data_IF_223454243759
#
_entry.id   IF_223454243759
#
_cell.length_a   1.000
_cell.length_b   1.000
_cell.length_c   1.000
_cell.angle_alpha   90.00
_cell.angle_beta   90.00
_cell.angle_gamma   90.00
#
_symmetry.space_group_name_H-M   'P 1'
#
loop_
_entity.id
_entity.type
_entity.pdbx_description
1 polymer ?
#
# COMPACT_ATOMS: atom_id res chain seq x y z
N UNK A 1 -7.60 4.07 -18.66
CA UNK A 1 -6.08 4.20 -18.48
C UNK A 1 -6.11 5.95 -18.68
N UNK A 2 -6.38 6.40 -19.93
CA UNK A 2 -6.02 7.50 -20.46
C UNK A 2 -6.89 8.79 -19.75
N UNK A 3 -7.95 8.65 -19.44
CA UNK A 3 -8.77 9.48 -18.44
C UNK A 3 -8.12 9.55 -17.08
N UNK A 4 -8.08 8.64 -16.51
CA UNK A 4 -7.44 8.47 -15.36
C UNK A 4 -5.55 9.02 -14.97
N UNK A 5 -4.90 8.71 -16.11
CA UNK A 5 -3.76 9.38 -16.11
C UNK A 5 -3.74 11.16 -16.45
N UNK A 6 -5.06 11.29 -17.38
CA UNK A 6 -5.20 12.94 -17.34
C UNK A 6 -5.50 13.53 -16.45
N UNK A 7 -6.50 12.44 -15.21
CA UNK A 7 -7.12 13.61 -14.27
C UNK A 7 -5.62 13.39 -13.30
N UNK A 8 -5.18 12.71 -12.89
CA UNK A 8 -3.69 12.20 -12.38
C UNK A 8 -2.92 13.49 -12.75
N UNK A 9 -2.36 13.94 -14.13
CA UNK A 9 -1.95 14.82 -13.84
C UNK A 9 -2.04 16.39 -13.96
N UNK A 10 -3.71 16.43 -13.96
CA UNK A 10 -3.97 17.42 -13.94
C UNK A 10 -4.41 17.82 -11.86
N UNK A 11 -4.50 16.97 -11.14
CA UNK A 11 -4.58 17.00 -9.51
C UNK A 11 -2.96 17.66 -9.35
N UNK A 12 -1.69 17.01 -10.15
CA UNK A 12 -0.82 16.88 -9.49
C UNK A 12 -0.30 18.54 -10.67
N UNK A 13 -0.33 18.70 -11.71
CA UNK A 13 -0.91 20.27 -12.37
C UNK A 13 -1.09 21.16 -11.11
N UNK A 14 -1.93 21.03 -10.51
CA UNK A 14 -2.79 22.00 -9.29
C UNK A 14 -2.37 22.28 -8.08
N UNK A 15 -0.65 21.09 -7.78
CA UNK A 15 -0.20 21.31 -7.13
C UNK A 15 -1.00 20.27 -5.24
N UNK A 16 -0.03 20.07 -4.89
CA UNK A 16 -0.58 19.29 -3.19
C UNK A 16 -1.09 20.08 -2.64
N UNK A 17 -1.53 21.42 -1.88
CA UNK A 17 -2.53 22.43 -1.41
C UNK A 17 -3.97 21.74 -2.06
N UNK A 18 -4.11 22.98 -3.12
CA UNK A 18 -5.27 23.01 -4.02
C UNK A 18 -5.40 21.37 -4.73
N UNK A 19 -4.82 20.78 -4.85
CA UNK A 19 -4.95 19.12 -5.88
C UNK A 19 -5.17 18.20 -4.95
N UNK A 20 -4.12 17.78 -4.64
CA UNK A 20 -4.23 16.34 -3.78
C UNK A 20 -4.92 16.41 -2.22
N UNK A 21 -4.52 17.43 -1.59
CA UNK A 21 -5.20 17.60 -0.10
C UNK A 21 -6.66 17.84 -0.17
N UNK A 22 -7.11 18.73 -0.92
CA UNK A 22 -8.85 19.06 -1.50
C UNK A 22 -9.44 17.85 -1.55
N UNK A 23 -8.62 16.98 -2.27
CA UNK A 23 -9.54 16.22 -3.05
C UNK A 23 -9.37 15.03 -1.92
N UNK A 24 -8.20 14.29 -1.33
CA UNK A 24 -8.16 13.33 -0.21
C UNK A 24 -9.13 13.36 1.02
N UNK A 25 -9.05 14.94 1.05
CA UNK A 25 -10.09 15.67 2.62
C UNK A 25 -11.16 15.15 2.31
N UNK A 26 -11.92 15.23 1.20
CA UNK A 26 -13.89 15.05 0.81
C UNK A 26 -13.64 13.46 0.55
N UNK A 27 -13.21 12.72 0.22
CA UNK A 27 -13.13 11.60 -0.95
C UNK A 27 -13.09 10.62 0.69
N UNK A 28 -11.62 10.37 1.02
CA UNK A 28 -11.31 9.17 2.41
C UNK A 28 -12.44 9.30 3.38
N UNK A 29 -12.80 10.51 4.08
CA UNK A 29 -14.30 9.96 5.10
C UNK A 29 -15.45 9.17 4.41
N UNK A 30 -15.71 9.59 3.09
CA UNK A 30 -16.79 9.10 2.70
C UNK A 30 -16.43 7.57 2.38
N UNK A 31 -15.08 6.89 1.48
CA UNK A 31 -14.62 5.55 1.51
C UNK A 31 -14.44 4.75 2.89
N UNK A 32 -14.47 5.66 3.91
CA UNK A 32 -14.13 5.19 5.28
C UNK A 32 -15.68 4.72 5.95
N UNK A 33 -16.29 5.66 5.55
CA UNK A 33 -17.77 5.39 6.19
C UNK A 33 -18.22 4.15 5.03
N UNK A 34 -18.23 3.92 3.72
CA UNK A 34 -18.70 2.63 3.08
C UNK A 34 -18.14 1.51 3.55
N UNK A 35 -16.87 1.98 4.12
CA UNK A 35 -15.96 0.09 4.31
C UNK A 35 -16.62 0.15 5.62
N UNK A 36 -16.98 1.06 6.60
CA UNK A 36 -18.01 0.56 7.92
C UNK A 36 -19.12 -0.31 7.42
N UNK A 37 -19.75 0.19 6.59
CA UNK A 37 -20.92 0.01 6.53
C UNK A 37 -20.91 -1.29 5.62
N UNK A 38 -20.34 -1.53 4.63
CA UNK A 38 -20.10 -3.22 4.14
C UNK A 38 -19.71 -3.76 5.17
N UNK A 39 -18.75 -3.43 5.68
CA UNK A 39 -17.92 -4.24 6.80
C UNK A 39 -19.24 -4.91 7.99
N UNK A 40 -20.25 -4.29 8.33
CA UNK A 40 -21.11 -4.35 9.84
C UNK A 40 -22.04 -5.24 8.33
N UNK A 41 -22.54 -4.40 7.16
CA UNK A 41 -23.00 -6.21 6.27
C UNK A 41 -22.46 -7.72 6.32
N UNK A 42 -21.44 -7.46 5.64
CA UNK A 42 -20.68 -8.97 5.84
C UNK A 42 -20.69 -9.96 6.71
N UNK A 43 -20.47 -9.22 7.72
CA UNK A 43 -21.20 -9.89 8.87
C UNK A 43 -22.64 -10.52 9.27
N UNK A 44 -23.51 -9.48 8.61
CA UNK A 44 -24.37 -10.52 8.35
C UNK A 44 -24.77 -11.34 7.67
N UNK A 45 -24.11 -11.62 6.56
CA UNK A 45 -23.78 -12.50 5.42
C UNK A 45 -24.80 -14.13 5.82
N UNK A 46 -25.15 -14.98 5.48
CA UNK A 46 -25.02 -16.20 5.47
C UNK A 46 -25.06 -16.75 4.20
N UNK A 47 -24.25 -17.90 3.56
CA UNK A 47 -24.14 -18.53 2.54
C UNK A 47 -24.47 -20.09 2.75
N UNK A 48 -24.83 -20.96 2.07
CA UNK A 48 -25.12 -22.37 2.32
C UNK A 48 -24.63 -22.97 1.06
N UNK A 49 -23.18 -23.43 1.29
CA UNK A 49 -22.40 -24.35 0.29
C UNK A 49 -23.47 -25.30 -0.44
N UNK A 50 -22.97 -26.24 -1.55
CA UNK A 50 -23.40 -27.03 -2.52
C UNK A 50 -23.27 -28.57 -1.55
N UNK A 51 -22.59 -28.53 -0.56
CA UNK A 51 -22.51 -29.57 0.47
C UNK A 51 -23.49 -29.47 1.23
N UNK A 52 -23.92 -28.41 1.49
CA UNK A 52 -24.73 -28.32 2.40
C UNK A 52 -24.31 -27.70 3.97
N UNK A 53 -23.16 -27.39 3.66
CA UNK A 53 -22.60 -26.62 4.48
C UNK A 53 -22.61 -25.08 4.77
N UNK A 54 -23.29 -24.55 6.14
CA UNK A 54 -24.12 -23.30 6.21
C UNK A 54 -22.85 -22.42 6.66
N UNK A 55 -22.29 -21.33 5.88
CA UNK A 55 -21.11 -20.33 6.47
C UNK A 55 -21.58 -19.00 6.80
N UNK A 56 -21.21 -18.59 7.79
CA UNK A 56 -21.46 -17.51 8.31
C UNK A 56 -20.71 -15.90 8.39
N UNK A 57 -21.25 -14.75 8.15
CA UNK A 57 -20.17 -13.83 8.12
C UNK A 57 -19.07 -13.34 9.81
N UNK A 58 -19.91 -14.13 10.66
CA UNK A 58 -19.72 -14.44 11.93
C UNK A 58 -18.23 -15.10 11.90
N UNK A 59 -18.62 -16.32 11.35
CA UNK A 59 -17.33 -17.48 11.70
C UNK A 59 -16.18 -16.65 10.47
N UNK A 60 -16.23 -16.00 9.39
CA UNK A 60 -15.24 -15.37 8.96
C UNK A 60 -14.33 -14.15 10.19
N UNK A 61 -15.31 -13.46 10.60
CA UNK A 61 -14.50 -12.30 10.92
C UNK A 61 -14.10 -13.27 12.48
N UNK A 62 -14.59 -15.00 13.10
CA UNK A 62 -13.93 -15.62 14.18
C UNK A 62 -12.51 -15.70 13.25
N UNK A 63 -12.17 -16.29 11.85
CA UNK A 63 -11.28 -16.58 11.51
C UNK A 63 -10.08 -15.40 11.00
N UNK A 64 -10.59 -14.61 10.72
CA UNK A 64 -9.78 -12.91 11.25
C UNK A 64 -9.42 -12.72 11.92
N UNK A 65 -10.07 -12.41 13.24
CA UNK A 65 -9.47 -12.24 14.44
C UNK A 65 -9.01 -13.33 15.44
N UNK A 66 -9.38 -14.37 15.65
CA UNK A 66 -8.59 -15.40 16.26
C UNK A 66 -7.68 -16.26 15.20
N UNK A 67 -6.18 -15.92 16.30
CA UNK A 67 -5.33 -16.07 15.40
C UNK A 67 -4.88 -17.88 16.03
N UNK A 68 -4.36 -18.48 14.72
CA UNK A 68 -4.28 -19.87 14.87
C UNK A 68 -2.55 -20.19 14.78
N UNK A 69 -2.13 -21.09 16.38
CA UNK A 69 -1.00 -21.13 16.54
C UNK A 69 -0.79 -22.84 16.10
N UNK A 70 -1.54 -23.52 15.84
CA UNK A 70 -1.64 -24.77 15.16
C UNK A 70 -0.47 -25.18 14.05
N UNK A 71 0.70 -26.23 14.57
CA UNK A 71 1.47 -26.00 13.82
C UNK A 71 2.85 -24.99 12.71
N UNK A 72 2.55 -23.76 14.10
CA UNK A 72 3.16 -22.63 13.88
C UNK A 72 4.71 -23.23 13.91
N UNK A 73 5.68 -23.30 13.17
CA UNK A 73 7.25 -23.52 13.15
C UNK A 73 7.75 -22.13 13.30
N UNK A 74 9.60 -22.24 13.32
CA UNK A 74 9.45 -20.93 13.46
C UNK A 74 10.00 -20.28 12.06
N UNK A 75 10.28 -21.04 11.58
CA UNK A 75 10.42 -20.54 9.80
C UNK A 75 8.98 -20.48 9.30
N UNK A 76 7.59 -20.57 9.82
CA UNK A 76 6.51 -20.35 9.00
C UNK A 76 6.06 -18.87 9.95
N UNK A 77 6.84 -18.32 11.33
CA UNK A 77 6.32 -17.19 11.92
C UNK A 77 7.25 -16.14 11.25
N UNK A 78 8.55 -16.62 10.79
CA UNK A 78 9.21 -15.45 10.06
C UNK A 78 8.56 -15.29 9.01
N UNK A 79 8.37 -15.96 8.10
CA UNK A 79 7.40 -16.04 6.24
C UNK A 79 6.50 -14.89 6.90
N UNK A 80 5.46 -15.00 7.91
CA UNK A 80 4.58 -14.31 8.28
C UNK A 80 4.87 -12.70 8.72
N UNK A 81 5.58 -12.60 9.19
CA UNK A 81 6.43 -11.22 9.80
C UNK A 81 7.06 -10.50 8.74
N UNK A 82 7.80 -11.23 7.81
CA UNK A 82 8.32 -10.82 6.34
C UNK A 82 6.91 -10.43 5.57
N UNK A 83 6.11 -11.09 5.42
CA UNK A 83 5.14 -10.90 4.59
C UNK A 83 4.26 -9.71 5.42
N UNK A 84 4.00 -9.65 6.55
CA UNK A 84 3.14 -8.48 7.50
C UNK A 84 4.37 -7.25 7.19
N UNK A 85 5.26 -7.10 6.90
CA UNK A 85 6.09 -6.05 6.99
C UNK A 85 6.57 -5.77 5.67
N UNK A 86 6.84 -6.58 4.63
CA UNK A 86 6.42 -6.29 3.04
C UNK A 86 5.00 -5.36 2.99
N UNK A 87 3.83 -5.72 3.36
CA UNK A 87 3.16 -4.97 3.15
C UNK A 87 2.56 -3.55 3.97
N UNK A 88 3.37 -3.81 5.24
CA UNK A 88 4.05 -1.85 5.82
C UNK A 88 4.51 -1.16 4.97
N UNK A 89 5.69 -1.74 4.37
CA UNK A 89 5.76 -0.60 2.87
C UNK A 89 5.10 -0.10 1.84
N UNK A 90 4.23 -1.24 1.25
CA UNK A 90 3.53 -0.54 0.22
C UNK A 90 2.41 0.22 1.11
N UNK A 91 1.29 -0.22 2.61
CA UNK A 91 0.36 0.99 2.79
C UNK A 91 1.33 2.08 2.88
N UNK A 92 2.47 1.90 4.02
CA UNK A 92 3.14 3.35 4.53
C UNK A 92 4.08 4.76 3.64
N UNK A 93 3.91 3.64 2.13
CA UNK A 93 4.70 4.11 0.95
C UNK A 93 5.63 4.34 1.46
N UNK A 94 6.71 3.59 1.96
CA UNK A 94 7.77 3.74 2.22
C UNK A 94 9.10 3.47 1.25
N UNK A 95 10.25 3.91 1.53
CA UNK A 95 11.16 3.95 0.20
C UNK A 95 11.06 4.47 -1.53
N UNK A 96 9.49 4.43 -1.50
CA UNK A 96 9.08 5.39 -2.72
C UNK A 96 9.03 6.45 -2.77
N UNK A 97 9.79 7.15 -1.83
CA UNK A 97 10.38 8.72 -2.11
C UNK A 97 9.09 9.68 -1.70
N UNK A 98 7.70 9.51 -1.72
CA UNK A 98 6.82 10.15 -1.38
C UNK A 98 6.83 10.38 0.31
N UNK A 99 7.24 10.11 1.29
CA UNK A 99 7.16 10.46 3.02
C UNK A 99 8.62 11.14 2.70
N UNK A 100 9.18 10.98 1.89
CA UNK A 100 10.34 12.16 2.08
C UNK A 100 10.33 13.58 0.80
N UNK A 101 9.23 13.57 0.05
CA UNK A 101 8.83 14.69 -0.95
C UNK A 101 8.11 15.15 -0.01
N UNK A 102 6.63 14.61 1.00
CA UNK A 102 5.71 15.32 0.99
C UNK A 102 6.59 15.91 2.72
N UNK A 103 7.22 15.00 3.53
CA UNK A 103 8.28 15.79 4.51
C UNK A 103 8.93 16.81 4.00
N UNK A 104 9.18 17.57 3.05
CA UNK A 104 9.82 18.40 2.56
C UNK A 104 8.71 19.74 2.19
N UNK A 105 7.61 19.55 2.22
CA UNK A 105 6.39 20.64 2.16
C UNK A 105 6.06 20.88 3.42
N UNK A 106 6.38 19.93 4.20
CA UNK A 106 5.79 19.95 5.89
C UNK A 106 6.47 21.75 6.32
N UNK A 107 5.93 22.40 7.14
CA UNK A 107 6.13 23.41 7.51
C UNK A 107 7.01 23.71 9.08
N UNK A 108 8.10 24.42 9.61
CA UNK A 108 8.61 23.87 10.50
C UNK A 108 7.88 23.99 12.06
N UNK A 109 6.56 24.59 11.96
CA UNK A 109 6.03 24.08 13.13
C UNK A 109 4.66 22.86 13.34
N UNK A 110 5.26 22.16 12.33
CA UNK A 110 3.91 20.74 13.19
C UNK A 110 5.07 19.70 13.32
N UNK A 111 4.08 19.42 14.79
CA UNK A 111 4.90 18.35 15.27
C UNK A 111 4.69 17.21 14.34
N UNK A 112 6.10 16.56 14.32
CA UNK A 112 6.10 15.19 13.17
C UNK A 112 5.75 14.11 13.94
N UNK A 113 6.63 14.14 15.21
CA UNK A 113 5.80 12.89 16.47
C UNK A 113 4.37 12.72 15.90
N UNK A 114 3.57 13.92 16.64
CA UNK A 114 2.03 13.68 16.05
C UNK A 114 1.24 13.19 15.04
N UNK A 115 1.86 14.05 13.97
CA UNK A 115 1.80 13.44 12.46
C UNK A 115 2.29 11.72 12.09
N UNK A 116 3.29 11.49 12.43
CA UNK A 116 3.96 9.94 12.10
C UNK A 116 2.55 9.35 13.12
N UNK A 117 2.35 9.28 14.56
CA UNK A 117 1.47 8.25 15.07
C UNK A 117 0.38 8.74 14.45
N UNK A 118 -0.39 10.01 14.15
CA UNK A 118 -1.97 9.95 13.36
C UNK A 118 -1.63 8.82 12.09
N UNK A 119 -0.73 9.18 11.04
CA UNK A 119 -0.44 8.23 10.06
C UNK A 119 -0.64 6.83 10.36
N UNK A 120 -0.07 6.34 11.42
CA UNK A 120 0.01 4.67 12.18
C UNK A 120 -1.27 4.42 12.14
N UNK A 121 -1.93 5.01 13.30
CA UNK A 121 -3.08 5.19 13.61
C UNK A 121 -4.21 4.61 12.72
N UNK A 122 -4.48 5.29 11.36
CA UNK A 122 -5.20 5.68 10.84
C UNK A 122 -5.21 5.29 10.10
N UNK A 123 -3.76 4.80 9.30
CA UNK A 123 -3.22 3.08 8.62
C UNK A 123 -3.62 1.89 8.87
N UNK A 124 -3.42 1.37 9.83
CA UNK A 124 -4.05 0.55 11.10
C UNK A 124 -4.95 0.18 10.92
N UNK A 125 -5.73 1.29 11.33
CA UNK A 125 -7.67 0.94 11.51
C UNK A 125 -8.30 1.24 10.23
N UNK A 126 -7.97 1.29 9.14
CA UNK A 126 -8.08 1.02 7.89
C UNK A 126 -7.82 -0.12 7.43
N UNK A 127 -6.70 -0.47 7.43
CA UNK A 127 -6.36 -2.00 7.48
C UNK A 127 -7.36 -2.74 7.59
N UNK A 128 -7.51 -2.79 9.09
CA UNK A 128 -8.12 -3.44 10.00
C UNK A 128 -9.50 -3.27 9.41
N UNK A 129 -10.42 -2.17 9.25
CA UNK A 129 -11.90 -2.27 8.55
C UNK A 129 -11.71 -2.53 7.48
N UNK A 130 -11.22 -2.47 6.25
CA UNK A 130 -11.04 -3.12 4.89
C UNK A 130 -10.91 -4.58 5.37
N UNK A 131 -9.75 -5.57 6.05
CA UNK A 131 -10.11 -6.97 6.46
C UNK A 131 -11.54 -7.41 7.04
N UNK A 132 -12.05 -6.29 7.93
CA UNK A 132 -13.00 -6.67 8.43
C UNK A 132 -14.61 -6.71 7.31
N UNK A 133 -14.16 -5.96 6.56
CA UNK A 133 -15.06 -5.99 5.30
C UNK A 133 -15.04 -7.25 4.38
N UNK A 134 -13.88 -7.42 3.92
CA UNK A 134 -13.39 -8.50 2.77
C UNK A 134 -13.26 -10.08 3.09
N UNK A 135 -12.78 -10.42 4.67
CA UNK A 135 -12.21 -11.47 5.31
C UNK A 135 -13.64 -12.13 5.29
N UNK A 136 -14.45 -11.89 5.88
CA UNK A 136 -16.26 -12.52 6.38
C UNK A 136 -16.56 -12.73 5.16
N UNK A 137 -16.93 -11.82 4.03
CA UNK A 137 -17.20 -12.16 2.68
C UNK A 137 -16.80 -13.11 1.82
N UNK A 138 -15.42 -12.58 1.88
CA UNK A 138 -14.65 -14.14 1.49
C UNK A 138 -15.13 -15.64 1.72
N UNK A 139 -15.44 -15.09 3.03
CA UNK A 139 -15.51 -16.57 4.09
C UNK A 139 -16.70 -17.58 3.60
N UNK A 140 -17.23 -16.34 3.51
CA UNK A 140 -19.37 -16.79 3.02
C UNK A 140 -19.22 -17.27 2.00
N UNK A 141 -18.26 -17.19 0.66
CA UNK A 141 -18.54 -17.32 -0.69
C UNK A 141 -17.94 -18.18 -1.20
N UNK A 142 -16.50 -17.82 -1.15
CA UNK A 142 -15.24 -18.82 -1.39
C UNK A 142 -14.65 -19.70 -0.05
N UNK A 143 -15.24 -19.57 0.87
CA UNK A 143 -14.46 -20.74 1.78
C UNK A 143 -13.15 -19.97 2.55
N UNK A 144 -12.29 -20.41 3.34
CA UNK A 144 -11.08 -20.96 3.63
C UNK A 144 -9.25 -20.64 2.12
N UNK A 145 -9.95 -21.51 1.37
CA UNK A 145 -9.35 -21.58 0.41
C UNK A 145 -9.61 -20.05 -0.73
N UNK A 146 -10.33 -19.78 -0.53
CA UNK A 146 -10.99 -18.64 -1.15
C UNK A 146 -10.27 -17.24 -0.71
N UNK A 147 -9.27 -17.23 0.21
CA UNK A 147 -8.46 -16.17 0.80
C UNK A 147 -7.42 -15.86 0.62
N UNK A 148 -6.18 -16.93 -0.35
CA UNK A 148 -5.38 -16.61 -1.19
C UNK A 148 -5.01 -16.12 -2.25
N UNK A 149 -6.23 -15.26 -2.75
CA UNK A 149 -6.41 -15.16 -4.26
C UNK A 149 -6.22 -13.42 -4.03
N UNK A 150 -5.58 -12.71 -4.34
CA UNK A 150 -4.99 -11.90 -4.40
C UNK A 150 -6.37 -10.56 -4.77
N UNK A 151 -5.94 -9.81 -5.79
CA UNK A 151 -7.01 -8.72 -6.57
C UNK A 151 -8.46 -9.41 -6.47
N UNK A 152 -8.78 -11.01 -6.61
CA UNK A 152 -9.72 -11.55 -6.54
C UNK A 152 -10.70 -11.31 -5.52
N UNK A 153 -10.00 -11.41 -4.33
CA UNK A 153 -10.59 -10.88 -3.30
C UNK A 153 -11.45 -9.27 -3.32
N UNK A 154 -11.63 -8.54 -4.12
CA UNK A 154 -12.10 -7.47 -4.44
C UNK A 154 -13.01 -7.73 -5.68
N UNK A 155 -12.31 -7.91 -6.40
CA UNK A 155 -12.88 -8.07 -7.77
C UNK A 155 -14.14 -9.15 -7.85
N UNK A 156 -13.74 -10.18 -7.37
CA UNK A 156 -14.92 -11.49 -7.47
C UNK A 156 -15.55 -11.04 -6.23
N UNK A 157 -15.03 -11.11 -5.14
CA UNK A 157 -16.05 -11.47 -3.48
C UNK A 157 -16.76 -10.39 -3.11
N UNK A 158 -16.28 -8.92 -3.49
CA UNK A 158 -17.52 -7.91 -2.89
C UNK A 158 -18.05 -7.98 -3.74
N UNK A 159 -18.52 -8.29 -5.18
CA UNK A 159 -19.60 -8.29 -6.17
C UNK A 159 -21.09 -9.17 -5.57
N UNK A 160 -20.29 -10.45 -5.05
CA UNK A 160 -20.87 -10.96 -4.47
C UNK A 160 -21.96 -10.64 -3.17
N UNK A 161 -21.06 -9.66 -2.25
CA UNK A 161 -21.66 -9.06 -1.42
C UNK A 161 -23.21 -8.26 -1.72
N UNK A 162 -22.28 -7.58 -2.60
CA UNK A 162 -23.24 -6.71 -3.22
C UNK A 162 -24.51 -6.81 -3.97
N UNK A 163 -24.19 -8.15 -4.62
CA UNK A 163 -25.72 -8.46 -4.84
C UNK A 163 -26.56 -9.35 -4.14
N UNK A 164 -26.11 -9.79 -2.67
CA UNK A 164 -26.84 -10.46 -1.10
C UNK A 164 -26.92 -9.10 -1.02
N UNK A 165 -26.79 -7.83 -1.26
CA UNK A 165 -27.52 -6.68 -0.59
C UNK A 165 -28.80 -6.32 -1.10
N UNK A 166 -28.96 -6.97 -1.88
CA UNK A 166 -30.35 -6.61 -3.13
C UNK A 166 -30.42 -5.42 -3.46
N UNK A 167 -31.70 -5.12 -3.59
CA UNK A 167 -32.35 -3.45 -3.88
C UNK A 167 -30.67 -2.56 -3.65
N UNK A 168 -30.71 -2.33 -2.48
CA UNK A 168 -29.17 -1.31 -2.38
C UNK A 168 -27.65 -1.90 -2.74
N UNK A 169 -27.52 -2.87 -2.61
CA UNK A 169 -26.35 -3.75 -3.35
C UNK A 169 -26.04 -2.97 -4.86
N UNK A 170 -26.55 -2.40 -5.55
CA UNK A 170 -26.10 -1.52 -7.03
C UNK A 170 -25.48 -0.33 -6.70
N UNK A 171 -26.00 0.71 -5.96
CA UNK A 171 -26.22 1.83 -5.66
C UNK A 171 -24.34 1.90 -4.59
N UNK A 172 -24.68 0.54 -3.56
CA UNK A 172 -23.60 1.00 -2.42
C UNK A 172 -22.51 0.08 -3.26
N UNK A 173 -22.50 -0.30 -4.22
CA UNK A 173 -21.20 -0.77 -5.31
C UNK A 173 -20.56 -0.20 -6.13
N UNK A 174 -21.79 0.70 -6.71
CA UNK A 174 -21.23 1.93 -7.91
C UNK A 174 -20.62 2.76 -6.77
N UNK A 175 -20.86 3.14 -5.57
CA UNK A 175 -20.30 4.25 -4.63
C UNK A 175 -18.96 4.19 -4.34
N UNK A 176 -18.84 2.84 -3.76
CA UNK A 176 -17.70 1.58 -3.11
C UNK A 176 -16.36 1.86 -4.32
N UNK A 177 -16.71 1.47 -5.78
CA UNK A 177 -16.23 1.41 -6.56
C UNK A 177 -15.50 2.57 -7.54
N UNK A 178 -16.40 3.82 -7.26
CA UNK A 178 -16.07 5.19 -7.41
C UNK A 178 -15.47 5.56 -6.38
N UNK A 179 -15.21 5.40 -5.24
CA UNK A 179 -14.39 5.93 -4.04
C UNK A 179 -13.31 5.05 -4.05
N UNK A 180 -12.94 3.81 -4.34
CA UNK A 180 -11.72 3.33 -4.47
C UNK A 180 -11.03 3.43 -5.73
N UNK A 181 -11.51 3.94 -6.50
CA UNK A 181 -10.98 5.09 -7.82
C UNK A 181 -10.52 6.22 -7.51
N UNK A 182 -11.24 6.85 -6.88
CA UNK A 182 -10.64 8.52 -6.28
C UNK A 182 -9.53 7.88 -5.14
N UNK A 183 -9.48 6.73 -4.02
CA UNK A 183 -8.63 6.46 -3.17
C UNK A 183 -7.23 6.37 -4.38
N UNK A 184 -7.13 5.21 -5.26
CA UNK A 184 -6.50 4.88 -6.18
C UNK A 184 -5.91 6.11 -6.89
N UNK A 185 -6.90 7.31 -7.46
CA UNK A 185 -6.34 8.49 -8.02
C UNK A 185 -5.11 9.02 -7.26
N UNK A 186 -5.33 9.14 -6.01
CA UNK A 186 -4.75 10.25 -4.86
C UNK A 186 -3.42 9.62 -4.36
N UNK A 187 -3.24 8.09 -4.78
CA UNK A 187 -2.15 7.63 -4.81
C UNK A 187 -1.08 7.21 -6.29
N UNK A 188 -1.85 7.71 -6.73
CA UNK A 188 -0.95 7.73 -8.30
C UNK A 188 -0.61 9.11 -8.38
N UNK A 189 -1.26 9.95 -8.45
CA UNK A 189 -1.02 11.24 -7.77
C UNK A 189 0.24 11.59 -6.61
N UNK A 190 0.27 11.02 -5.87
CA UNK A 190 1.66 11.06 -4.51
C UNK A 190 2.95 10.31 -5.32
N UNK A 191 2.45 9.49 -6.41
CA UNK A 191 3.94 8.93 -6.54
C UNK A 191 4.11 9.92 -7.92
N UNK A 192 3.10 10.41 -9.18
CA UNK A 192 3.39 11.43 -9.58
C UNK A 192 3.86 12.68 -9.42
N UNK A 193 3.54 13.03 -8.05
CA UNK A 193 4.04 14.43 -7.60
C UNK A 193 5.24 14.37 -7.30
N UNK A 194 5.99 13.14 -6.48
CA UNK A 194 7.41 12.98 -6.06
C UNK A 194 7.93 12.24 -7.10
N UNK A 195 7.91 12.38 -8.36
CA UNK A 195 8.60 12.07 -9.37
C UNK A 195 8.66 13.74 -10.28
N UNK A 196 7.93 14.11 -10.33
CA UNK A 196 7.21 15.81 -10.26
C UNK A 196 8.66 16.49 -9.88
N UNK A 197 8.47 16.51 -8.80
CA UNK A 197 9.35 17.35 -7.40
C UNK A 197 10.72 16.97 -7.80
N UNK A 198 11.60 15.62 -7.33
CA UNK A 198 12.54 15.21 -8.08
C UNK A 198 13.13 16.04 -9.49
N UNK A 199 12.40 15.38 -10.43
CA UNK A 199 12.52 16.13 -11.39
C UNK A 199 12.97 17.85 -11.78
N UNK A 200 12.19 18.40 -11.01
CA UNK A 200 12.16 19.66 -10.82
C UNK A 200 13.51 20.54 -10.01
N UNK A 201 13.97 19.81 -9.04
CA UNK A 201 15.41 19.85 -8.16
C UNK A 201 16.46 19.55 -8.97
N UNK A 202 16.53 18.41 -9.80
CA UNK A 202 17.68 18.24 -10.42
C UNK A 202 17.97 18.34 -12.04
N UNK A 203 16.38 19.00 -12.56
CA UNK A 203 16.65 19.35 -13.69
C UNK A 203 16.66 21.05 -13.58
N UNK A 204 16.54 21.89 -12.68
CA UNK A 204 15.81 22.95 -12.52
C UNK A 204 15.32 24.19 -13.41
N UNK A 205 14.34 22.82 -13.58
CA UNK A 205 13.06 23.61 -14.48
C UNK A 205 11.52 23.63 -13.83
N UNK A 206 10.61 24.46 -14.09
CA UNK A 206 9.35 24.93 -13.79
C UNK A 206 8.48 23.29 -14.18
N UNK A 207 7.60 23.64 -12.61
CA UNK A 207 6.81 22.81 -12.49
C UNK A 207 5.63 22.43 -13.79
N UNK A 208 5.39 23.41 -14.37
CA UNK A 208 4.69 22.84 -15.61
C UNK A 208 5.61 22.06 -16.74
N UNK A 209 6.78 22.02 -17.01
CA UNK A 209 7.16 21.61 -17.92
C UNK A 209 7.73 20.00 -17.40
N UNK A 210 7.90 19.71 -16.00
CA UNK A 210 8.45 18.57 -15.60
C UNK A 210 6.71 17.84 -15.22
N UNK A 211 5.42 18.21 -15.09
CA UNK A 211 4.60 17.81 -15.33
C UNK A 211 4.15 17.11 -16.51
N UNK A 212 4.42 17.97 -17.26
CA UNK A 212 4.46 17.42 -18.86
C UNK A 212 5.21 16.03 -19.24
N UNK A 213 6.60 16.15 -18.89
CA UNK A 213 7.67 15.75 -19.50
C UNK A 213 7.06 13.92 -18.71
N UNK A 214 6.88 14.24 -17.06
CA UNK A 214 6.06 12.89 -16.21
C UNK A 214 5.13 12.62 -16.84
N UNK A 215 4.07 13.30 -17.21
CA UNK A 215 2.54 12.87 -17.97
C UNK A 215 3.17 11.92 -18.80
N UNK A 216 3.77 12.51 -19.62
CA UNK A 216 4.17 12.07 -21.36
C UNK A 216 5.02 10.87 -21.27
N UNK A 217 5.68 10.85 -19.92
CA UNK A 217 6.90 9.49 -19.59
C UNK A 217 5.71 8.02 -18.89
N UNK A 218 4.75 8.64 -18.05
CA UNK A 218 3.84 8.15 -17.52
C UNK A 218 2.64 7.47 -19.24
N UNK A 219 2.43 7.61 -19.40
CA UNK A 219 1.91 7.52 -20.61
C UNK A 219 2.54 6.49 -21.58
N UNK A 220 3.61 7.16 -21.84
CA UNK A 220 4.53 5.91 -22.53
C UNK A 220 4.35 4.45 -22.25
N UNK A 221 4.75 4.56 -20.76
CA UNK A 221 4.86 3.27 -19.78
C UNK A 221 4.15 2.67 -19.85
N UNK A 222 2.26 3.10 -19.53
CA UNK A 222 1.81 2.78 -19.32
C UNK A 222 0.77 1.75 -20.43
N UNK A 223 1.34 2.90 -21.52
CA UNK A 223 0.74 2.11 -22.89
C UNK A 223 1.51 0.71 -23.39
N UNK A 224 3.05 0.64 -23.08
CA UNK A 224 3.46 -0.53 -23.42
C UNK A 224 3.25 -1.40 -21.94
N UNK A 225 3.06 -1.25 -21.07
CA UNK A 225 2.52 -2.35 -20.27
C UNK A 225 0.88 -2.63 -20.51
N UNK A 226 -0.07 -2.04 -21.04
CA UNK A 226 -0.81 -2.46 -21.78
C UNK A 226 -0.98 -3.28 -22.74
N UNK A 227 0.13 -2.72 -23.84
CA UNK A 227 0.51 -4.01 -25.04
C UNK A 227 1.61 -5.49 -24.34
N UNK A 228 1.95 -5.05 -23.28
CA UNK A 228 2.26 -6.43 -22.99
C UNK A 228 1.17 -7.46 -22.46
N UNK A 229 -0.13 -7.08 -22.28
CA UNK A 229 -1.18 -8.04 -22.06
C UNK A 229 -1.29 -8.67 -23.41
N UNK A 230 -1.07 -8.18 -24.55
CA UNK A 230 -1.93 -8.29 -25.66
C UNK A 230 -0.89 -8.47 -26.46
N UNK A 231 -0.43 -7.58 -27.46
CA UNK A 231 0.43 -7.73 -28.73
C UNK A 231 1.74 -8.19 -28.20
N UNK A 232 2.41 -7.56 -26.93
CA UNK A 232 3.20 -7.58 -26.61
C UNK A 232 3.77 -8.58 -25.53
N UNK A 233 2.62 -10.02 -25.61
CA UNK A 233 2.76 -10.66 -24.22
C UNK A 233 4.14 -11.53 -24.47
N UNK A 234 4.42 -11.95 -23.34
CA UNK A 234 5.75 -12.71 -23.21
C UNK A 234 5.56 -13.30 -21.61
N UNK A 235 5.95 -13.97 -21.63
CA UNK A 235 6.52 -14.41 -20.12
C UNK A 235 7.86 -14.77 -19.49
N UNK A 236 8.32 -14.68 -18.74
CA UNK A 236 9.75 -14.41 -17.95
C UNK A 236 9.60 -15.17 -16.38
N UNK A 237 10.52 -16.14 -16.13
CA UNK A 237 10.88 -16.51 -15.31
C UNK A 237 11.42 -15.25 -14.39
N UNK A 238 11.46 -15.29 -13.18
CA UNK A 238 11.97 -13.82 -12.25
C UNK A 238 12.59 -14.67 -11.31
N UNK A 239 13.34 -14.26 -10.77
CA UNK A 239 14.49 -14.76 -10.04
C UNK A 239 13.70 -15.41 -8.89
N UNK A 240 12.71 -14.88 -8.23
CA UNK A 240 11.75 -15.06 -7.43
C UNK A 240 11.00 -16.21 -7.16
N UNK A 241 11.00 -16.82 -8.68
CA UNK A 241 10.13 -17.97 -8.50
C UNK A 241 9.22 -17.71 -9.78
N UNK A 242 8.86 -16.69 -9.32
CA UNK A 242 7.31 -16.16 -10.02
C UNK A 242 7.59 -16.29 -11.70
N UNK A 243 6.63 -16.29 -12.17
CA UNK A 243 6.70 -16.29 -14.06
C UNK A 243 4.96 -15.24 -14.49
N UNK A 244 6.14 -13.81 -14.88
CA UNK A 244 5.26 -13.30 -14.97
C UNK A 244 5.70 -12.44 -16.59
N UNK A 245 4.76 -11.33 -16.63
CA UNK A 245 4.78 -10.56 -17.49
C UNK A 245 5.43 -9.42 -17.68
N UNK A 246 5.43 -8.14 -18.68
CA UNK A 246 5.89 -7.29 -18.36
C UNK A 246 5.77 -6.25 -17.00
N UNK A 247 4.65 -6.13 -16.42
CA UNK A 247 3.95 -5.55 -15.59
C UNK A 247 4.93 -6.05 -14.19
N UNK A 248 4.86 -7.33 -13.75
CA UNK A 248 4.89 -8.34 -13.27
C UNK A 248 6.40 -8.30 -13.24
N UNK A 249 7.48 -8.31 -14.44
CA UNK A 249 8.72 -7.64 -13.91
C UNK A 249 9.21 -6.48 -13.65
N UNK A 250 8.37 -5.25 -13.68
CA UNK A 250 8.16 -4.10 -14.09
C UNK A 250 7.98 -4.29 -11.90
N UNK A 251 7.60 -4.91 -11.93
CA UNK A 251 6.67 -4.50 -10.45
C UNK A 251 7.72 -5.39 -9.45
N UNK A 252 8.47 -6.47 -9.80
CA UNK A 252 10.08 -7.29 -9.41
C UNK A 252 10.87 -6.43 -9.42
N UNK A 253 11.71 -5.33 -10.34
CA UNK A 253 12.40 -4.30 -10.31
C UNK A 253 11.97 -3.09 -8.99
N UNK A 254 10.85 -2.66 -9.01
CA UNK A 254 10.54 -1.63 -8.34
C UNK A 254 10.64 -1.80 -6.95
N UNK A 255 9.39 -3.11 -6.69
CA UNK A 255 9.05 -3.68 -4.79
C UNK A 255 9.73 -4.70 -4.62
N UNK A 256 10.29 -5.41 -5.69
CA UNK A 256 10.79 -6.66 -5.10
C UNK A 256 12.42 -6.75 -4.53
N UNK A 257 13.29 -5.32 -5.82
CA UNK A 257 14.50 -5.60 -5.50
C UNK A 257 14.69 -4.07 -5.26
N UNK A 258 14.21 -2.99 -5.84
CA UNK A 258 14.85 -1.33 -5.49
C UNK A 258 14.30 -1.30 -4.44
N UNK A 259 12.76 -0.80 -4.24
CA UNK A 259 12.62 -0.61 -2.63
C UNK A 259 13.63 -1.27 -1.16
N UNK A 260 13.48 -2.53 -1.26
CA UNK A 260 14.16 -3.07 -0.36
C UNK A 260 15.68 -2.84 0.55
N UNK A 261 16.04 -2.68 -0.91
CA UNK A 261 17.69 -2.30 -1.07
C UNK A 261 17.42 -0.88 -0.97
N UNK A 262 16.68 0.40 -1.10
CA UNK A 262 17.29 1.79 -0.85
C UNK A 262 16.53 1.66 0.84
N UNK A 263 15.67 1.58 1.26
CA UNK A 263 15.10 1.42 2.29
C UNK A 263 16.78 0.72 3.41
N UNK A 264 17.29 -0.24 2.84
CA UNK A 264 18.39 -0.88 3.45
C UNK A 264 19.25 0.35 3.48
N UNK A 265 19.83 1.02 2.63
CA UNK A 265 20.92 1.97 2.22
C UNK A 265 20.52 3.04 3.46
N UNK A 266 19.15 3.64 3.23
CA UNK A 266 18.57 4.77 4.02
C UNK A 266 19.03 4.31 5.26
N UNK A 267 18.73 3.05 6.00
CA UNK A 267 18.81 3.14 7.73
C UNK A 267 19.91 2.66 7.33
N UNK A 268 20.98 2.29 7.17
CA UNK A 268 22.22 2.47 7.47
C UNK A 268 22.79 4.06 7.16
N UNK A 269 22.53 4.52 6.26
CA UNK A 269 22.81 5.94 6.16
C UNK A 269 22.56 6.99 7.37
N UNK A 270 21.13 6.90 7.88
CA UNK A 270 20.42 7.41 9.05
C UNK A 270 21.15 6.82 10.63
N UNK A 271 21.62 5.52 10.59
CA UNK A 271 21.69 5.13 11.93
C UNK A 271 23.27 5.31 11.82
N UNK A 272 23.91 5.04 10.93
CA UNK A 272 25.05 5.06 11.06
C UNK A 272 26.05 5.81 10.54
N UNK A 273 25.73 6.78 9.07
CA UNK A 273 26.42 8.03 8.86
C UNK A 273 26.06 9.02 9.67
N UNK A 274 24.93 9.11 9.00
CA UNK A 274 24.20 10.83 9.97
C UNK A 274 24.62 10.63 11.44
N UNK A 275 23.46 9.61 11.88
CA UNK A 275 23.40 9.50 13.11
C UNK A 275 21.77 9.59 13.39
N UNK A 276 21.00 8.49 14.42
CA UNK A 276 20.04 8.59 14.69
C UNK A 276 19.83 10.61 15.25
N UNK A 277 20.28 10.63 16.37
CA UNK A 277 20.51 12.04 16.89
C UNK A 277 19.81 13.12 16.45
N UNK A 278 20.36 13.40 14.74
CA UNK A 278 20.10 14.50 13.99
C UNK A 278 18.19 14.17 13.40
N UNK A 279 17.89 12.89 13.51
CA UNK A 279 16.54 13.38 13.66
C UNK A 279 15.68 13.23 14.76
N UNK A 280 16.08 12.60 15.61
CA UNK A 280 15.77 13.26 16.90
C UNK A 280 15.75 14.60 17.21
N UNK A 281 16.65 15.82 16.69
CA UNK A 281 16.93 17.02 16.94
C UNK A 281 15.99 17.62 16.07
N UNK A 282 15.48 17.07 14.86
CA UNK A 282 15.09 17.70 14.20
C UNK A 282 13.00 17.22 14.80
N UNK A 283 12.47 16.22 15.16
CA UNK A 283 11.48 15.91 16.16
C UNK A 283 11.13 16.61 17.14
N UNK A 284 12.58 17.10 17.75
CA UNK A 284 12.16 18.08 19.47
C UNK A 284 12.59 19.68 18.56
N UNK A 285 12.67 19.70 17.58
CA UNK A 285 13.06 21.29 17.36
C UNK A 285 11.98 22.60 17.81
N UNK A 286 10.68 21.96 17.88
CA UNK A 286 9.50 22.93 18.28
C UNK A 286 9.32 23.05 19.80
N UNK A 287 10.38 22.21 20.38
CA UNK A 287 9.95 22.01 22.01
C UNK A 287 9.31 20.52 22.86
N UNK A 288 9.12 20.01 21.32
CA UNK A 288 8.59 18.63 21.42
C UNK A 288 9.08 17.70 22.58
N UNK A 289 8.85 16.31 22.96
CA UNK A 289 9.88 15.45 23.79
C UNK A 289 9.17 14.32 22.67
N UNK A 290 10.82 13.72 22.43
CA UNK A 290 10.04 12.39 21.56
C UNK A 290 10.55 10.93 22.69
N UNK A 291 9.74 11.06 23.40
CA UNK A 291 9.31 9.99 24.42
C UNK A 291 10.12 8.57 24.16
N UNK A 292 9.81 8.05 22.43
CA UNK A 292 10.48 6.73 22.43
C UNK A 292 12.28 7.13 21.41
N UNK A 293 13.10 8.03 21.73
CA UNK A 293 14.09 8.13 21.21
C UNK A 293 15.37 7.45 21.58
N UNK A 294 15.11 6.72 22.74
CA UNK A 294 16.41 5.35 22.70
C UNK A 294 15.85 4.19 22.26
N UNK A 295 14.27 3.82 21.69
CA UNK A 295 13.94 2.42 21.18
C UNK A 295 13.98 2.79 19.54
N UNK A 296 13.92 3.98 19.33
CA UNK A 296 14.39 4.61 17.26
C UNK A 296 16.02 4.21 17.51
N UNK A 297 16.64 4.66 18.21
CA UNK A 297 18.31 4.66 17.97
C UNK A 297 18.49 3.48 17.91
N UNK A 298 18.09 2.44 18.91
CA UNK A 298 18.17 0.98 18.63
C UNK A 298 17.89 0.06 17.65
N UNK A 299 16.66 0.56 17.07
CA UNK A 299 15.92 0.26 16.21
C UNK A 299 16.49 0.69 14.41
N UNK A 300 16.72 1.67 14.22
CA UNK A 300 17.49 2.36 13.39
C UNK A 300 18.70 1.84 13.08
N UNK A 301 19.83 1.74 14.14
CA UNK A 301 20.96 1.25 14.28
C UNK A 301 20.73 -0.36 13.92
N UNK A 302 20.22 -1.30 14.56
CA UNK A 302 20.79 -2.72 14.46
C UNK A 302 19.33 -3.46 13.62
N UNK A 303 17.87 -3.18 14.45
CA UNK A 303 16.92 -4.38 13.76
C UNK A 303 16.36 -3.44 12.06
N UNK A 304 16.36 -2.79 12.15
CA UNK A 304 15.93 -2.32 10.64
C UNK A 304 16.82 -3.02 9.91
N UNK A 305 18.43 -2.51 9.80
CA UNK A 305 19.24 -2.96 8.59
C UNK A 305 19.17 -4.27 8.32
N UNK A 306 19.32 -5.14 9.28
CA UNK A 306 18.96 -6.73 9.79
C UNK A 306 17.90 -6.99 8.92
N UNK A 307 16.40 -6.71 9.34
CA UNK A 307 15.13 -7.18 8.51
C UNK A 307 15.35 -6.52 7.59
N UNK A 308 15.40 -5.12 7.11
CA UNK A 308 15.54 -4.96 5.47
C UNK A 308 16.95 -5.98 4.49
N UNK A 309 18.09 -6.09 5.47
CA UNK A 309 18.75 -7.26 4.18
C UNK A 309 17.87 -8.22 4.17
N UNK A 310 17.30 -8.77 4.94
CA UNK A 310 16.74 -10.26 5.15
C UNK A 310 15.45 -10.10 4.15
N UNK A 311 14.72 -8.87 4.24
CA UNK A 311 13.47 -8.52 3.63
C UNK A 311 14.15 -8.44 1.60
N UNK A 312 15.28 -7.87 1.63
CA UNK A 312 15.43 -7.92 0.57
C UNK A 312 15.90 -9.03 -0.10
N UNK A 313 17.15 -10.19 0.81
CA UNK A 313 16.79 -11.09 0.08
C UNK A 313 15.89 -12.34 -0.24
N UNK A 314 15.00 -12.24 0.49
CA UNK A 314 13.61 -13.00 0.49
C UNK A 314 13.23 -12.77 -0.87
N UNK A 315 12.54 -11.24 -0.77
CA UNK A 315 11.65 -10.99 -1.71
C UNK A 315 12.64 -11.00 -3.59
N UNK A 316 13.46 -10.96 -3.92
CA UNK A 316 14.74 -11.05 -4.72
C UNK A 316 14.79 -12.44 -4.91
N UNK A 317 14.50 -13.59 -4.47
CA UNK A 317 14.99 -14.98 -4.17
C UNK A 317 16.42 -15.22 -4.23
N UNK A 318 17.11 -14.27 -3.92
CA UNK A 318 18.46 -15.00 -3.59
C UNK A 318 19.06 -15.93 -2.60
N UNK A 319 17.88 -15.93 -1.45
CA UNK A 319 17.80 -16.77 -0.46
C UNK A 319 17.66 -18.10 -0.76
N UNK A 320 16.97 -18.42 -1.94
CA UNK A 320 17.05 -19.41 -2.29
C UNK A 320 18.12 -19.85 -3.47
N UNK A 321 19.12 -18.76 -3.99
CA UNK A 321 20.48 -19.07 -4.44
C UNK A 321 21.37 -19.91 -3.53
N UNK A 322 21.47 -19.26 -2.09
CA UNK A 322 22.29 -19.33 -1.49
C UNK A 322 21.98 -20.79 -0.31
N UNK A 323 20.63 -21.48 -0.42
CA UNK A 323 20.36 -22.26 0.13
C UNK A 323 20.47 -23.77 -0.59
#
# INVERSE_FOLDING_TARGET
MLIFLALTAWIVFRGVEKGIEKFSRIIMPGLILLIVIIAIFSLTLSHTDTDGTVRTGMQGLAVYLKPDFHGLTVKRFLEILLDAMSQLFFSLSVSMGIMITYGSYVKNEVNLNKATNQIEIFDTGVAFLAGMMIIPAVFVFLGKDGMASGPSLIFISLPKVFDAMGVFGRPVAIAFFLMMGFAALTSCASVMETLVANCMELYHKPRKKMCGAVGIYSLVTAVLICLGYNKLYFELKLPNGSVGQLLDVMDYISNSFLMPFISLLTSILIGWVIGPDWIIGEVERNGEHFKRAGLYRFMIRYVVPVVMLILFLVSTGFADLIS
#
